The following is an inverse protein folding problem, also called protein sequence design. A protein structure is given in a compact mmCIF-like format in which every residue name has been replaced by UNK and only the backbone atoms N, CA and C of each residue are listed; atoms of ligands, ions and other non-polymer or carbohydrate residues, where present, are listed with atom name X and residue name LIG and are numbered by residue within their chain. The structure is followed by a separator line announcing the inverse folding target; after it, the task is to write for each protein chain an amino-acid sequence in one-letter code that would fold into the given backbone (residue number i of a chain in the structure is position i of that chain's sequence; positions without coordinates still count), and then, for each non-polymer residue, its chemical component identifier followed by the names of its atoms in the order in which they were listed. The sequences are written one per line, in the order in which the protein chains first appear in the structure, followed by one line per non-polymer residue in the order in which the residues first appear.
data_IF_371996553562
#
_entry.id   IF_371996553562
#
_cell.length_a   1.000
_cell.length_b   1.000
_cell.length_c   1.000
_cell.angle_alpha   90.00
_cell.angle_beta   90.00
_cell.angle_gamma   90.00
#
_symmetry.space_group_name_H-M   'P 1'
#
loop_
_entity.id
_entity.type
_entity.pdbx_description
1 polymer ?
#
# COMPACT_ATOMS: atom_id res chain seq x y z
N UNK A 1 9.30 -14.71 -19.79
CA UNK A 1 8.62 -13.63 -20.45
C UNK A 1 8.67 -12.58 -19.17
N UNK A 2 9.48 -11.36 -19.46
CA UNK A 2 9.43 -10.36 -18.46
C UNK A 2 8.37 -9.99 -17.39
N UNK A 3 8.65 -9.99 -16.70
CA UNK A 3 7.66 -9.81 -15.33
C UNK A 3 7.18 -8.22 -15.32
N UNK A 4 5.97 -8.16 -16.80
CA UNK A 4 5.46 -6.55 -16.78
C UNK A 4 5.19 -6.16 -15.34
N UNK A 5 5.28 -6.30 -14.05
CA UNK A 5 4.94 -5.76 -12.86
C UNK A 5 5.17 -4.37 -13.18
N UNK A 6 4.80 -3.60 -11.88
CA UNK A 6 5.47 -2.24 -11.80
C UNK A 6 6.37 -1.97 -11.37
N UNK A 7 7.84 -1.96 -12.00
CA UNK A 7 8.80 -1.56 -11.35
C UNK A 7 8.99 -0.83 -9.87
N UNK A 8 8.90 -1.34 -8.50
CA UNK A 8 9.08 -0.64 -7.42
C UNK A 8 10.60 -1.36 -6.83
N UNK A 9 11.26 0.17 -7.09
CA UNK A 9 13.18 -0.29 -6.81
C UNK A 9 13.37 -0.53 -5.53
N UNK A 10 12.27 -0.28 -4.35
CA UNK A 10 12.86 -0.48 -2.88
C UNK A 10 13.08 -2.37 -3.06
N UNK A 11 13.29 -2.68 -1.74
CA UNK A 11 13.05 -4.08 -1.48
C UNK A 11 11.55 -4.54 -1.14
N UNK A 12 11.48 -5.80 -1.73
CA UNK A 12 10.05 -6.47 -1.47
C UNK A 12 10.02 -6.72 -0.59
N UNK A 13 10.67 -7.35 0.68
CA UNK A 13 10.86 -7.44 2.28
C UNK A 13 10.57 -5.69 3.29
N UNK A 14 10.75 -5.04 2.42
CA UNK A 14 10.71 -3.76 3.06
C UNK A 14 9.23 -3.14 2.76
N UNK A 15 8.76 -3.28 1.32
CA UNK A 15 7.31 -3.02 1.10
C UNK A 15 6.64 -4.08 2.42
N UNK A 16 6.55 -5.18 2.06
CA UNK A 16 6.22 -6.45 3.25
C UNK A 16 5.79 -5.92 4.64
N UNK A 17 7.08 -5.60 5.19
CA UNK A 17 7.01 -4.84 6.04
C UNK A 17 6.14 -3.55 6.63
N UNK A 18 6.65 -2.77 5.66
CA UNK A 18 5.83 -1.55 5.44
C UNK A 18 3.96 -1.95 5.63
N UNK A 19 3.53 -2.52 4.46
CA UNK A 19 2.33 -2.63 4.09
C UNK A 19 1.93 -3.40 5.18
N UNK A 20 2.09 -4.60 5.25
CA UNK A 20 1.64 -5.79 5.84
C UNK A 20 1.93 -5.93 7.40
N UNK A 21 3.03 -5.19 7.88
CA UNK A 21 3.78 -5.02 9.15
C UNK A 21 3.86 -6.65 9.62
N UNK A 22 4.18 -7.17 8.67
CA UNK A 22 4.99 -8.76 9.11
C UNK A 22 6.25 -7.86 9.21
N UNK A 23 6.85 -8.81 10.19
CA UNK A 23 8.53 -8.31 10.77
C UNK A 23 9.38 -9.18 9.81
N UNK A 24 10.39 -8.36 9.84
CA UNK A 24 11.62 -9.07 8.03
C UNK A 24 12.19 -10.39 8.81
N UNK A 25 12.61 -10.46 9.57
CA UNK A 25 13.16 -11.91 10.20
C UNK A 25 11.91 -12.95 10.05
N UNK A 26 11.01 -12.56 10.25
CA UNK A 26 9.95 -13.60 10.09
C UNK A 26 9.85 -13.78 9.03
N UNK A 27 9.45 -13.01 8.34
CA UNK A 27 9.44 -12.43 6.54
C UNK A 27 10.20 -13.72 5.69
N UNK A 28 11.70 -13.67 6.54
CA UNK A 28 13.11 -14.32 5.76
C UNK A 28 12.76 -16.09 5.98
N UNK A 29 11.64 -16.03 7.01
CA UNK A 29 11.84 -17.33 7.20
C UNK A 29 10.82 -18.17 6.68
N UNK A 30 10.14 -17.70 5.64
CA UNK A 30 8.78 -17.94 5.24
C UNK A 30 8.59 -19.15 3.51
N UNK A 31 7.99 -19.99 3.66
CA UNK A 31 8.11 -20.40 2.12
C UNK A 31 8.57 -19.79 1.02
N UNK A 32 9.07 -19.73 0.09
CA UNK A 32 8.91 -18.97 -0.89
C UNK A 32 7.70 -18.80 -1.51
N UNK A 33 6.74 -19.43 -1.89
CA UNK A 33 5.44 -19.50 -2.57
C UNK A 33 4.81 -17.86 -1.85
N UNK A 34 5.03 -18.50 -0.43
CA UNK A 34 4.13 -17.92 0.63
C UNK A 34 4.69 -16.80 0.64
N UNK A 35 6.15 -16.70 0.47
CA UNK A 35 6.36 -15.16 0.20
C UNK A 35 5.97 -13.89 -0.86
N UNK A 36 6.07 -15.32 -2.25
CA UNK A 36 6.12 -14.64 -3.42
C UNK A 36 4.62 -14.02 -3.25
N UNK A 37 3.49 -14.73 -2.65
CA UNK A 37 1.97 -14.38 -2.69
C UNK A 37 2.22 -13.00 -1.71
N UNK A 38 2.92 -13.02 -0.12
CA UNK A 38 2.40 -11.95 0.64
C UNK A 38 3.33 -10.63 0.24
N UNK A 39 4.56 -10.35 -0.89
CA UNK A 39 4.92 -9.55 -1.88
C UNK A 39 4.19 -9.23 -2.63
N UNK A 40 3.24 -10.02 -3.58
CA UNK A 40 2.35 -9.66 -4.63
C UNK A 40 1.28 -8.71 -4.30
N UNK A 41 1.09 -8.84 -2.71
CA UNK A 41 -0.36 -8.44 -1.84
C UNK A 41 0.26 -7.20 -1.50
N UNK A 42 1.53 -6.92 -1.03
CA UNK A 42 2.04 -5.82 -0.51
C UNK A 42 2.15 -4.80 -1.37
N UNK A 43 2.69 -5.36 -2.88
CA UNK A 43 2.99 -4.39 -3.95
C UNK A 43 1.82 -3.76 -4.25
N UNK A 44 1.00 -4.45 -4.46
CA UNK A 44 -0.29 -4.17 -4.92
C UNK A 44 -1.08 -2.97 -3.96
N UNK A 45 -1.28 -2.72 -2.41
CA UNK A 45 -1.59 -2.26 -1.86
C UNK A 45 -0.27 -0.51 -1.66
N UNK A 46 0.53 -1.29 -1.64
CA UNK A 46 1.39 -0.05 -1.99
C UNK A 46 1.41 1.10 -2.59
N UNK A 47 0.55 0.28 -4.29
CA UNK A 47 0.54 0.94 -5.26
C UNK A 47 -0.89 1.88 -4.70
N UNK A 48 -1.74 1.02 -3.74
CA UNK A 48 -3.23 2.05 -3.55
C UNK A 48 -3.07 2.98 -2.78
N UNK A 49 -2.15 3.04 -1.91
CA UNK A 49 -1.28 4.37 -0.85
C UNK A 49 -0.66 4.86 -1.95
N UNK A 50 0.51 4.88 -2.67
CA UNK A 50 1.59 5.73 -3.19
C UNK A 50 1.21 6.31 -4.44
N UNK A 51 0.17 6.20 -4.91
CA UNK A 51 0.03 6.46 -6.75
C UNK A 51 -1.33 6.68 -6.81
N UNK A 52 -1.49 7.92 -6.80
CA UNK A 52 -2.75 8.63 -6.97
C UNK A 52 -3.43 8.73 -7.58
N UNK A 53 -2.92 7.99 -9.24
CA UNK A 53 -3.89 7.58 -10.51
C UNK A 53 -4.35 6.18 -10.37
N UNK A 54 -3.91 5.24 -9.28
CA UNK A 54 -4.66 4.20 -9.42
C UNK A 54 -5.89 4.06 -8.07
N UNK A 55 -6.77 3.52 -8.50
CA UNK A 55 -7.80 3.52 -7.89
C UNK A 55 -7.94 2.56 -7.19
N UNK A 56 -8.11 2.25 -5.67
CA UNK A 56 -8.02 1.87 -4.26
C UNK A 56 -9.26 0.31 -4.71
N UNK A 57 -10.18 0.92 -4.82
CA UNK A 57 -11.04 -0.05 -4.41
C UNK A 57 -10.89 -1.06 -5.79
N UNK A 58 -10.60 -0.83 -6.69
CA UNK A 58 -9.78 -2.27 -8.13
C UNK A 58 -9.20 -2.67 -7.16
N UNK A 59 -7.90 -2.14 -6.83
CA UNK A 59 -6.65 -2.65 -5.93
C UNK A 59 -7.50 -3.64 -4.95
N UNK A 60 -8.70 -3.29 -3.96
CA UNK A 60 -9.09 -3.94 -3.03
C UNK A 60 -9.63 -5.55 -3.01
N UNK A 61 -10.50 -5.09 -4.96
CA UNK A 61 -10.74 -6.11 -5.31
C UNK A 61 -10.37 -7.09 -5.65
N UNK A 62 -9.31 -6.52 -6.54
CA UNK A 62 -7.92 -7.36 -6.72
C UNK A 62 -7.38 -8.39 -5.58
N UNK A 63 -7.11 -7.81 -4.74
CA UNK A 63 -5.93 -7.84 -3.47
C UNK A 63 -6.80 -9.11 -2.84
N UNK A 64 -8.32 -8.95 -2.78
CA UNK A 64 -9.60 -10.22 -2.10
C UNK A 64 -9.29 -11.15 -2.77
N UNK A 65 -9.38 -11.22 -4.62
CA UNK A 65 -9.55 -12.10 -5.16
C UNK A 65 -8.09 -13.10 -5.25
N UNK A 66 -7.07 -12.53 -5.04
CA UNK A 66 -5.88 -12.68 -4.92
C UNK A 66 -5.67 -13.90 -4.05
N UNK A 67 -6.19 -13.32 -2.36
CA UNK A 67 -5.93 -13.58 -1.49
C UNK A 67 -7.21 -14.98 -1.17
N UNK A 68 -8.18 -14.77 -1.15
CA UNK A 68 -9.21 -15.80 -0.93
C UNK A 68 -9.14 -17.47 -2.11
N UNK A 69 -8.11 -17.11 -3.32
CA UNK A 69 -7.60 -18.10 -4.28
C UNK A 69 -6.61 -18.74 -3.70
N UNK A 70 -5.66 -18.50 -2.79
CA UNK A 70 -3.86 -18.54 -2.80
C UNK A 70 -4.04 -18.87 -1.19
N UNK A 71 -5.15 -18.07 -0.28
CA UNK A 71 -4.94 -18.88 1.12
C UNK A 71 -6.11 -20.33 1.59
N UNK A 72 -6.24 -20.67 0.39
CA UNK A 72 -7.22 -21.88 0.54
C UNK A 72 -5.79 -23.24 0.94
N UNK A 73 -4.49 -22.82 0.24
CA UNK A 73 -3.73 -23.74 0.32
C UNK A 73 -2.47 -23.52 1.74
N UNK A 74 -2.34 -22.07 1.95
CA UNK A 74 -2.01 -21.57 3.28
C UNK A 74 -2.01 -22.81 4.61
N UNK A 75 -0.65 -22.46 5.39
CA UNK A 75 -0.91 -22.81 6.53
C UNK A 75 -2.12 -21.80 7.53
N UNK A 76 -2.81 -22.54 8.47
CA UNK A 76 -3.21 -21.19 9.14
C UNK A 76 -2.39 -20.27 9.26
N UNK A 77 -1.48 -19.98 10.19
CA UNK A 77 -0.50 -18.73 10.30
C UNK A 77 -0.28 -18.22 9.50
N UNK A 78 0.05 -18.75 8.45
CA UNK A 78 0.36 -17.28 6.89
C UNK A 78 -0.87 -16.97 6.66
N UNK A 79 -2.07 -17.55 6.39
CA UNK A 79 -3.33 -16.77 6.05
C UNK A 79 -3.76 -15.98 7.16
N UNK A 80 -3.56 -16.09 8.40
CA UNK A 80 -4.20 -15.50 9.19
C UNK A 80 -3.25 -13.97 9.53
N UNK A 81 -1.88 -14.12 9.81
CA UNK A 81 -0.91 -12.93 9.33
C UNK A 81 -1.19 -11.81 8.30
N UNK A 82 -1.73 -13.12 7.14
CA UNK A 82 -1.58 -11.97 5.69
C UNK A 82 -2.90 -11.01 5.74
N UNK A 83 -3.94 -11.80 6.10
CA UNK A 83 -5.05 -11.53 6.10
C UNK A 83 -5.40 -10.21 7.33
N UNK A 84 -4.80 -10.20 8.46
CA UNK A 84 -4.72 -9.45 9.28
C UNK A 84 -3.54 -8.14 9.04
N UNK A 85 -2.73 -8.53 7.90
CA UNK A 85 -1.81 -6.86 7.35
C UNK A 85 -2.61 -6.37 6.46
N UNK A 86 -3.59 -6.87 5.76
CA UNK A 86 -4.39 -6.48 4.83
C UNK A 86 -6.24 -5.93 5.08
N UNK A 87 -6.08 -6.16 6.32
CA UNK A 87 -7.12 -5.37 7.01
C UNK A 87 -6.61 -4.36 8.17
N UNK A 88 -5.86 -4.23 8.45
CA UNK A 88 -4.74 -3.00 8.83
C UNK A 88 -4.40 -2.55 7.88
N UNK A 89 -4.00 -2.41 6.57
CA UNK A 89 -3.66 -1.75 5.96
C UNK A 89 -5.18 -0.99 5.26
N UNK A 90 -5.85 -1.21 4.88
CA UNK A 90 -7.07 -0.85 4.46
C UNK A 90 -8.34 -0.28 6.16
N UNK A 91 -7.98 -0.45 7.23
CA UNK A 91 -8.21 0.65 8.28
C UNK A 91 -7.32 1.90 8.64
N UNK A 92 -6.27 1.73 7.92
CA UNK A 92 -5.12 3.02 8.23
C UNK A 92 -5.38 3.51 7.09
N UNK A 93 -5.70 3.02 5.72
CA UNK A 93 -5.64 3.57 4.81
C UNK A 93 -7.01 4.57 4.94
N UNK A 94 -7.64 4.39 4.94
CA UNK A 94 -9.52 4.85 5.53
C UNK A 94 -9.51 5.91 6.15
N UNK A 95 -8.32 5.99 7.28
CA UNK A 95 -8.35 6.77 7.77
C UNK A 95 -7.58 7.74 7.78
N UNK A 96 -6.11 7.53 6.92
CA UNK A 96 -5.70 8.85 6.28
C UNK A 96 -6.41 9.69 5.08
N UNK A 97 -7.63 8.79 4.34
CA UNK A 97 -8.29 9.50 3.71
C UNK A 97 -9.23 10.66 4.19
N UNK A 98 -10.02 9.80 5.27
CA UNK A 98 -10.38 10.58 5.88
C UNK A 98 -10.14 11.93 6.51
N UNK A 99 -8.57 11.72 7.49
CA UNK A 99 -7.94 13.14 8.28
C UNK A 99 -7.32 13.64 6.87
N UNK A 100 -7.10 13.34 5.67
CA UNK A 100 -6.84 14.08 4.65
C UNK A 100 -8.11 15.16 4.42
N UNK A 101 -9.07 14.51 3.77
CA UNK A 101 -10.32 15.22 3.46
C UNK A 101 -10.87 16.13 4.64
N UNK A 102 -10.34 16.28 6.11
CA UNK A 102 -10.52 17.05 7.25
C UNK A 102 -10.22 18.30 7.20
N UNK A 103 -8.55 18.01 6.61
CA UNK A 103 -7.50 18.67 6.67
C UNK A 103 -7.65 19.60 5.73
N UNK A 104 -8.05 19.18 4.30
CA UNK A 104 -8.41 20.14 3.20
C UNK A 104 -9.49 20.82 3.52
N UNK A 105 -10.63 20.64 4.64
CA UNK A 105 -12.02 21.26 5.24
C UNK A 105 -11.75 22.43 6.05
N UNK A 106 -10.07 21.98 6.69
CA UNK A 106 -9.91 23.19 7.82
C UNK A 106 -8.60 24.06 6.74
N UNK A 107 -8.28 23.72 5.92
CA UNK A 107 -6.94 24.44 5.22
C UNK A 107 -7.95 25.42 4.32
N UNK A 108 -8.99 25.09 3.76
CA UNK A 108 -10.42 26.12 2.98
C UNK A 108 -10.45 27.07 4.21
N UNK A 109 -10.32 27.18 4.85
CA UNK A 109 -11.30 28.31 6.12
C UNK A 109 -9.81 29.39 6.09
N UNK A 110 -8.37 29.04 5.53
CA UNK A 110 -7.29 29.91 5.54
C UNK A 110 -6.68 30.41 4.37
N UNK A 111 -6.71 29.41 3.79
CA UNK A 111 -6.38 29.57 2.42
C UNK A 111 -7.29 29.46 1.34
N UNK A 112 -7.17 30.54 0.08
CA UNK A 112 -7.49 30.48 -1.38
C UNK A 112 -7.52 29.02 -1.82
N UNK A 113 -8.12 28.60 -2.52
CA UNK A 113 -8.64 27.37 -2.94
C UNK A 113 -7.27 27.55 -3.89
N UNK A 114 -6.91 27.90 -4.82
CA UNK A 114 -5.28 27.61 -5.65
C UNK A 114 -4.49 27.52 -4.68
N UNK A 115 -4.39 27.91 -3.55
CA UNK A 115 -3.39 27.30 -2.55
C UNK A 115 -3.23 25.92 -2.37
N UNK A 116 -4.32 25.49 -2.58
CA UNK A 116 -4.90 23.64 -1.58
C UNK A 116 -4.93 22.84 -3.03
N UNK A 117 -3.17 21.97 -3.80
CA UNK A 117 -3.34 21.15 -4.57
C UNK A 117 -3.52 19.95 -4.22
N UNK A 118 -4.64 19.16 -4.64
CA UNK A 118 -5.28 17.92 -4.07
C UNK A 118 -5.35 17.08 -5.08
N UNK A 119 -5.43 17.33 -6.59
CA UNK A 119 -5.16 16.28 -7.63
C UNK A 119 -3.99 15.47 -8.04
N UNK A 120 -4.26 14.47 -8.74
CA UNK A 120 -2.79 13.70 -8.72
C UNK A 120 -1.90 14.48 -9.41
N UNK A 121 -2.20 15.18 -10.10
CA UNK A 121 -0.79 16.03 -11.33
C UNK A 121 -0.01 16.47 -10.69
N UNK A 122 -0.25 17.41 -9.27
CA UNK A 122 -0.34 18.47 -8.67
C UNK A 122 0.78 17.73 -7.59
N UNK A 123 0.19 16.26 -7.07
CA UNK A 123 0.53 15.15 -6.25
C UNK A 123 1.91 15.17 -6.58
N UNK A 124 1.69 14.64 -7.65
CA UNK A 124 3.02 13.70 -8.32
C UNK A 124 4.16 14.78 -9.03
N UNK A 125 3.58 15.99 -9.88
CA UNK A 125 5.02 16.95 -9.37
C UNK A 125 5.82 17.17 -8.36
N UNK A 126 5.46 17.21 -7.37
CA UNK A 126 6.12 17.40 -6.42
C UNK A 126 6.70 15.88 -5.61
N UNK A 127 6.52 14.90 -6.63
CA UNK A 127 7.07 13.29 -5.81
C UNK A 127 7.65 12.48 -6.84
N UNK A 128 7.99 13.56 -8.12
CA UNK A 128 8.72 12.45 -9.01
C UNK A 128 10.29 11.93 -8.48
N UNK A 129 11.07 12.46 -6.95
CA UNK A 129 11.98 11.88 -7.05
C UNK A 129 11.77 11.26 -5.47
N UNK A 130 10.27 11.49 -5.05
CA UNK A 130 10.20 11.07 -3.65
C UNK A 130 9.13 9.85 -3.31
N UNK A 131 8.96 9.31 -3.98
CA UNK A 131 8.45 7.81 -4.02
C UNK A 131 8.90 6.94 -3.00
N UNK A 132 10.33 6.79 -2.96
CA UNK A 132 11.23 6.34 -2.22
C UNK A 132 11.49 6.52 -0.91
N UNK A 133 11.38 7.83 -0.49
CA UNK A 133 11.37 8.66 0.72
C UNK A 133 10.21 9.18 1.59
N UNK A 134 8.78 8.48 0.83
CA UNK A 134 7.61 8.21 1.58
C UNK A 134 7.28 7.33 2.38
N UNK A 135 8.27 6.23 2.18
CA UNK A 135 8.77 4.80 2.43
C UNK A 135 9.84 4.90 4.00
N UNK A 136 10.43 6.10 3.96
CA UNK A 136 11.43 6.45 4.91
C UNK A 136 10.66 7.38 6.13
N UNK A 137 9.39 8.21 5.74
CA UNK A 137 8.82 9.08 6.76
C UNK A 137 7.93 8.02 7.80
N UNK A 138 7.83 8.64 9.07
CA UNK A 138 6.71 8.03 10.02
C UNK A 138 5.15 8.41 9.10
N UNK A 139 4.51 7.76 9.18
CA UNK A 139 3.04 7.79 8.99
C UNK A 139 2.38 8.61 10.24
#
# INVERSE_FOLDING_TARGET
MPQKGPHISISPDFVVNRILRINIDDFEGWPESVRQLAISIAEELFLAAYNPFVNADTVRSSVQERYERESISLAHYYATVISEGITMFWSAHEAELEFRSHLIEELRKILPLEGILSDPASLVAAETDATDLRMELPL
#
